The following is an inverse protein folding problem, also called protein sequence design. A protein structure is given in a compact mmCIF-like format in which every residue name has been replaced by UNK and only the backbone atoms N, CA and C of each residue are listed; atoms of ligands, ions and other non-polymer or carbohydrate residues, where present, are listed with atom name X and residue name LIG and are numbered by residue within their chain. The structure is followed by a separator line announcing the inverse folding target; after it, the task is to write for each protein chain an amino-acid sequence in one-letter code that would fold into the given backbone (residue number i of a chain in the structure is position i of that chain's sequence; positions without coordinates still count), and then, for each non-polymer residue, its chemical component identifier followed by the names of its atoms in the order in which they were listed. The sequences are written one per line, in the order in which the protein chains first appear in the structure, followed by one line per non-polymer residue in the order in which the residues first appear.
data_IF_361164582585
#
_entry.id   IF_361164582585
#
_cell.length_a   1.000
_cell.length_b   1.000
_cell.length_c   1.000
_cell.angle_alpha   90.00
_cell.angle_beta   90.00
_cell.angle_gamma   90.00
#
_symmetry.space_group_name_H-M   'P 1'
#
loop_
_entity.id
_entity.type
_entity.pdbx_description
1 polymer ?
#
# COMPACT_ATOMS: atom_id res chain seq x y z
N UNK A 1 12.36 -4.32 36.77
CA UNK A 1 11.42 -4.68 36.07
C UNK A 1 10.69 -5.82 36.86
N UNK A 2 9.83 -5.80 37.42
CA UNK A 2 8.97 -7.06 37.53
C UNK A 2 8.57 -8.00 36.88
N UNK A 3 8.83 -9.60 37.02
CA UNK A 3 8.72 -10.53 35.94
C UNK A 3 7.29 -10.15 35.51
N UNK A 4 6.40 -9.66 35.96
CA UNK A 4 4.78 -9.61 35.66
C UNK A 4 4.64 -8.86 34.66
N UNK A 5 5.57 -7.21 34.79
CA UNK A 5 5.58 -6.54 33.83
C UNK A 5 6.12 -6.58 32.52
N UNK A 6 7.43 -7.87 32.52
CA UNK A 6 8.12 -7.94 31.49
C UNK A 6 7.33 -9.10 30.60
N UNK A 7 6.03 -9.58 31.50
CA UNK A 7 5.31 -10.41 30.43
C UNK A 7 3.77 -10.04 30.19
N UNK A 8 3.54 -9.00 30.83
CA UNK A 8 2.90 -7.98 30.37
C UNK A 8 2.95 -7.36 29.26
N UNK A 9 4.10 -7.08 29.17
CA UNK A 9 4.82 -6.13 27.85
C UNK A 9 5.03 -7.23 26.71
N UNK A 10 5.45 -8.27 26.45
CA UNK A 10 5.14 -9.65 25.97
C UNK A 10 3.75 -9.82 25.49
N UNK A 11 3.24 -10.04 26.04
CA UNK A 11 1.28 -10.45 25.86
C UNK A 11 1.08 -9.35 24.85
N UNK A 12 1.54 -7.88 25.07
CA UNK A 12 1.00 -6.96 24.69
C UNK A 12 0.97 -6.99 23.06
N UNK A 13 2.56 -6.90 22.74
CA UNK A 13 2.93 -6.79 21.76
C UNK A 13 2.80 -7.57 21.06
N UNK A 14 2.40 -9.13 21.22
CA UNK A 14 2.15 -10.16 20.61
C UNK A 14 0.37 -9.79 20.36
N UNK A 15 -0.36 -9.35 21.10
CA UNK A 15 -1.79 -9.34 20.92
C UNK A 15 -1.58 -8.20 19.70
N UNK A 16 -0.94 -7.25 19.63
CA UNK A 16 -1.18 -6.22 18.69
C UNK A 16 -0.23 -7.00 16.88
N UNK A 17 0.21 -7.58 16.96
CA UNK A 17 1.13 -8.37 15.71
C UNK A 17 -0.40 -9.10 15.46
N UNK A 18 -0.77 -9.94 16.16
CA UNK A 18 -2.05 -10.95 15.95
C UNK A 18 -3.32 -9.87 15.18
N UNK A 19 -3.51 -8.68 15.78
CA UNK A 19 -4.63 -8.05 15.38
C UNK A 19 -4.35 -6.89 14.25
N UNK A 20 -2.84 -6.51 13.74
CA UNK A 20 -2.58 -6.14 12.29
C UNK A 20 -3.14 -7.12 11.28
N UNK A 21 -2.48 -8.75 11.89
CA UNK A 21 -2.46 -9.58 10.84
C UNK A 21 -3.81 -9.60 10.34
N UNK A 22 -4.56 -10.01 11.54
CA UNK A 22 -6.17 -9.88 11.31
C UNK A 22 -7.05 -8.58 10.22
N UNK A 23 -6.42 -7.65 10.73
CA UNK A 23 -7.05 -6.52 9.47
C UNK A 23 -6.25 -6.84 8.18
N UNK A 24 -5.05 -6.93 8.26
CA UNK A 24 -4.78 -6.65 7.07
C UNK A 24 -5.34 -8.02 6.02
N UNK A 25 -5.65 -9.23 6.43
CA UNK A 25 -6.03 -10.45 5.67
C UNK A 25 -7.71 -10.00 5.16
N UNK A 26 -8.61 -9.42 6.71
CA UNK A 26 -9.83 -8.59 6.26
C UNK A 26 -10.16 -8.01 5.10
N UNK A 27 -8.87 -7.34 4.87
CA UNK A 27 -8.96 -6.33 3.18
C UNK A 27 -9.71 -6.43 2.42
N UNK A 28 -11.35 -6.31 2.01
CA UNK A 28 -11.49 -6.85 0.57
C UNK A 28 -11.09 -6.47 -0.25
N UNK A 29 -10.98 -7.63 -1.21
CA UNK A 29 -9.61 -7.23 -2.53
C UNK A 29 -11.33 -6.06 -3.58
N UNK A 30 -10.17 -5.00 -3.94
CA UNK A 30 -11.19 -4.35 -4.27
C UNK A 30 -12.09 -4.69 -6.01
N UNK A 31 -13.46 -4.90 -5.91
CA UNK A 31 -13.67 -5.41 -7.50
C UNK A 31 -13.31 -4.28 -8.24
N UNK A 32 -13.43 -4.55 -9.58
CA UNK A 32 -12.30 -3.82 -10.59
C UNK A 32 -13.69 -3.44 -11.07
N UNK A 33 -14.17 -1.80 -10.49
CA UNK A 33 -14.80 -0.57 -11.17
C UNK A 33 -14.49 -0.60 -12.32
N UNK A 34 -15.40 -0.83 -13.56
CA UNK A 34 -15.67 -0.48 -15.17
C UNK A 34 -15.48 0.70 -15.04
N UNK A 35 -14.49 1.36 -14.96
CA UNK A 35 -14.55 3.21 -15.65
C UNK A 35 -13.99 3.80 -16.62
N UNK A 36 -15.05 3.70 -18.04
CA UNK A 36 -14.55 4.19 -18.78
C UNK A 36 -14.34 5.64 -18.94
N UNK A 37 -12.97 5.83 -18.98
CA UNK A 37 -12.36 7.10 -18.96
C UNK A 37 -11.53 7.14 -20.06
N UNK A 38 -11.75 8.54 -20.60
CA UNK A 38 -11.71 8.80 -21.83
C UNK A 38 -10.15 9.21 -22.38
N UNK A 39 -9.31 9.18 -21.28
CA UNK A 39 -7.63 9.05 -20.80
C UNK A 39 -7.19 8.04 -20.74
N UNK A 40 -7.94 6.80 -20.69
CA UNK A 40 -6.92 5.43 -20.02
C UNK A 40 -5.36 5.20 -21.04
N UNK A 41 -5.29 6.12 -21.96
CA UNK A 41 -4.34 5.43 -22.88
C UNK A 41 -2.84 5.58 -22.16
N UNK A 42 -2.66 6.68 -21.60
CA UNK A 42 -1.47 7.02 -20.55
C UNK A 42 -1.60 6.73 -19.18
N UNK A 43 -2.46 6.61 -18.39
CA UNK A 43 -2.34 6.28 -16.95
C UNK A 43 -2.58 4.51 -16.81
N UNK A 44 -2.94 3.86 -17.88
CA UNK A 44 -2.80 1.98 -18.17
C UNK A 44 -1.80 1.57 -17.48
N UNK A 45 -0.68 2.45 -18.19
CA UNK A 45 0.95 1.61 -17.84
C UNK A 45 0.97 1.77 -16.45
N UNK A 46 1.13 2.97 -15.33
CA UNK A 46 1.77 3.50 -14.17
C UNK A 46 0.60 2.39 -13.01
N UNK A 47 -0.54 2.08 -13.70
CA UNK A 47 -1.37 1.43 -12.95
C UNK A 47 -1.17 0.00 -12.81
N UNK A 48 -0.54 -0.46 -13.95
CA UNK A 48 -0.50 -1.76 -14.06
C UNK A 48 0.90 -2.04 -13.18
N UNK A 49 1.99 -1.01 -13.69
CA UNK A 49 3.42 -1.36 -12.77
C UNK A 49 3.09 -1.20 -11.14
N UNK A 50 2.33 -0.86 -10.51
CA UNK A 50 1.72 -0.47 -9.25
C UNK A 50 0.88 -1.64 -8.44
N UNK A 51 0.54 -2.63 -9.66
CA UNK A 51 -0.23 -3.55 -9.24
C UNK A 51 0.84 -5.36 -9.08
N UNK A 52 1.85 -4.69 -9.51
CA UNK A 52 3.10 -5.55 -9.49
C UNK A 52 3.88 -5.41 -8.31
N UNK A 53 3.97 -3.96 -7.74
CA UNK A 53 5.29 -3.40 -6.88
C UNK A 53 4.42 -4.02 -5.51
N UNK A 54 3.10 -4.26 -5.67
CA UNK A 54 2.99 -5.09 -4.26
C UNK A 54 3.04 -6.26 -4.06
N UNK A 55 4.06 -6.95 -5.34
CA UNK A 55 3.92 -8.33 -4.84
C UNK A 55 5.48 -8.51 -4.68
N UNK A 56 6.44 -7.26 -4.60
CA UNK A 56 7.62 -7.24 -4.43
C UNK A 56 8.09 -7.07 -3.43
N UNK A 57 9.03 -7.98 -2.57
CA UNK A 57 9.31 -7.59 -1.51
C UNK A 57 10.72 -7.10 -1.04
N UNK A 58 11.21 -6.98 -2.47
CA UNK A 58 12.90 -6.34 -2.23
C UNK A 58 12.67 -4.59 -2.92
N UNK A 59 13.16 -3.69 -2.82
CA UNK A 59 13.33 -2.34 -3.05
C UNK A 59 13.80 -2.61 -4.60
N UNK A 60 13.00 -1.69 -5.09
CA UNK A 60 12.79 -1.89 -6.37
C UNK A 60 12.87 -0.17 -7.00
N UNK A 61 13.99 0.28 -7.74
CA UNK A 61 13.54 1.64 -7.77
C UNK A 61 12.84 1.98 -9.01
N UNK A 62 11.96 1.09 -9.85
CA UNK A 62 11.09 0.85 -10.83
C UNK A 62 9.65 1.46 -9.87
N UNK A 63 9.29 0.66 -8.93
CA UNK A 63 7.90 0.88 -8.22
C UNK A 63 8.10 1.98 -7.58
N UNK A 64 9.50 2.57 -6.88
CA UNK A 64 9.47 3.84 -6.53
C UNK A 64 9.53 4.91 -7.11
N UNK A 65 9.69 4.63 -8.64
CA UNK A 65 9.50 6.16 -9.74
C UNK A 65 7.65 6.10 -9.53
N UNK A 66 7.30 4.91 -10.43
CA UNK A 66 5.79 4.75 -10.48
C UNK A 66 5.18 5.37 -9.32
N UNK A 67 5.60 4.79 -8.00
CA UNK A 67 4.45 5.69 -6.59
C UNK A 67 4.93 6.98 -7.10
N UNK A 68 5.44 7.50 -7.20
CA UNK A 68 6.23 9.18 -6.92
C UNK A 68 5.18 9.80 -7.95
N UNK A 69 5.11 9.25 -9.26
CA UNK A 69 4.31 9.79 -10.37
C UNK A 69 2.97 9.36 -10.16
N UNK A 70 2.37 8.50 -9.30
CA UNK A 70 1.21 8.45 -9.02
C UNK A 70 0.80 9.71 -8.20
N UNK A 71 1.56 9.26 -7.31
CA UNK A 71 1.32 10.35 -6.26
C UNK A 71 1.10 11.85 -6.27
N UNK A 72 2.17 12.62 -7.27
CA UNK A 72 2.18 14.04 -7.86
C UNK A 72 0.93 14.44 -8.74
N UNK A 73 0.22 13.27 -9.39
CA UNK A 73 -0.70 13.30 -9.87
C UNK A 73 -2.02 13.58 -9.01
N UNK A 74 -2.00 12.75 -8.12
CA UNK A 74 -3.12 12.74 -7.12
C UNK A 74 -2.89 13.77 -6.60
N UNK A 75 -1.84 14.13 -5.98
CA UNK A 75 -1.82 15.83 -5.43
C UNK A 75 -2.22 16.93 -6.33
N UNK A 76 -2.16 17.36 -7.27
CA UNK A 76 -2.30 17.52 -8.78
C UNK A 76 -1.06 18.48 -9.03
N UNK A 77 0.46 18.04 -8.64
CA UNK A 77 1.35 19.11 -8.39
C UNK A 77 1.65 18.80 -10.08
N UNK A 78 1.35 17.93 -10.56
CA UNK A 78 1.92 18.01 -12.07
C UNK A 78 1.08 18.97 -13.18
N UNK A 79 -0.08 19.49 -12.47
CA UNK A 79 -0.48 20.37 -12.85
C UNK A 79 -0.17 22.03 -12.80
N UNK A 80 0.86 22.27 -12.26
CA UNK A 80 1.43 23.95 -12.23
C UNK A 80 2.55 23.89 -13.39
N UNK A 81 2.18 23.26 -14.59
CA UNK A 81 2.43 24.36 -16.19
C UNK A 81 2.15 24.55 -16.52
#
# INVERSE_FOLDING_TARGET
MSRNAKIAGVAALAGMMVTVGVVSASRPTPEPATVQTKGALTAAAPAADLRRCRTVTLPDSSCDAAWEAKRRHFFGTDDER
#
